data_IF_068349612108
#
_entry.id   IF_068349612108
#
_cell.length_a   1.000
_cell.length_b   1.000
_cell.length_c   1.000
_cell.angle_alpha   90.00
_cell.angle_beta   90.00
_cell.angle_gamma   90.00
#
_symmetry.space_group_name_H-M   'P 1'
#
loop_
_entity.id
_entity.type
_entity.pdbx_description
1 polymer ?
#
# COMPACT_ATOMS: atom_id res chain seq x y z
N UNK A 1 -5.14 29.55 -97.00
CA UNK A 1 -5.58 28.60 -96.82
C UNK A 1 -4.25 28.16 -95.45
N UNK A 2 -5.13 28.19 -94.22
CA UNK A 2 -4.51 28.52 -93.06
C UNK A 2 -3.82 26.95 -92.48
N UNK A 3 -2.49 27.06 -92.26
CA UNK A 3 -1.87 26.12 -92.11
C UNK A 3 -1.87 26.41 -90.16
N UNK A 4 -2.19 25.49 -89.43
CA UNK A 4 -2.24 26.10 -87.84
C UNK A 4 -1.06 24.71 -87.18
N UNK A 5 -0.51 25.87 -86.28
CA UNK A 5 0.92 25.25 -85.88
C UNK A 5 0.59 24.55 -84.35
N UNK A 6 0.33 23.53 -84.11
CA UNK A 6 0.58 22.68 -82.44
C UNK A 6 1.64 23.01 -81.81
N UNK A 7 1.82 23.83 -80.42
CA UNK A 7 2.76 24.22 -79.84
C UNK A 7 2.48 23.46 -78.63
N UNK A 8 3.07 22.07 -78.38
CA UNK A 8 3.50 20.96 -77.30
C UNK A 8 4.07 22.23 -76.51
N UNK A 9 3.43 22.06 -75.36
CA UNK A 9 4.22 22.49 -74.11
C UNK A 9 4.51 21.52 -73.46
N UNK A 10 5.55 21.02 -73.00
CA UNK A 10 6.22 20.08 -72.24
C UNK A 10 6.48 20.72 -70.92
N UNK A 11 5.76 20.27 -69.87
CA UNK A 11 5.76 20.42 -68.36
C UNK A 11 6.20 19.46 -67.71
N UNK A 12 7.33 19.35 -67.32
CA UNK A 12 8.53 18.82 -66.75
C UNK A 12 7.77 18.86 -65.08
N UNK A 13 7.53 17.82 -64.63
CA UNK A 13 7.01 17.86 -62.98
C UNK A 13 8.38 17.55 -62.34
N UNK A 14 9.19 18.38 -61.54
CA UNK A 14 9.95 17.93 -60.96
C UNK A 14 9.58 17.14 -59.17
N UNK A 15 9.30 16.03 -59.23
CA UNK A 15 9.10 15.60 -58.21
C UNK A 15 10.53 15.57 -56.93
N UNK A 16 10.01 16.45 -56.63
CA UNK A 16 10.88 16.52 -54.95
C UNK A 16 10.67 15.86 -53.96
N UNK A 17 11.36 14.21 -53.87
CA UNK A 17 11.38 13.63 -52.65
C UNK A 17 11.91 13.92 -51.50
N UNK A 18 10.96 14.80 -50.49
CA UNK A 18 11.34 15.23 -49.26
C UNK A 18 11.77 13.61 -48.36
N UNK A 19 12.85 13.29 -47.56
CA UNK A 19 13.27 12.44 -46.98
C UNK A 19 12.28 12.36 -45.97
N UNK A 20 10.92 11.33 -45.67
CA UNK A 20 10.24 11.05 -44.48
C UNK A 20 11.28 10.87 -43.10
N UNK A 21 11.83 11.75 -42.85
CA UNK A 21 12.89 11.33 -41.49
C UNK A 21 11.74 11.26 -40.24
N UNK A 22 11.42 9.62 -39.75
CA UNK A 22 10.49 9.27 -39.07
C UNK A 22 11.65 10.16 -37.49
N UNK A 23 10.45 10.69 -36.96
CA UNK A 23 11.37 11.17 -35.48
C UNK A 23 10.94 9.40 -34.82
N UNK A 24 11.52 8.54 -34.44
CA UNK A 24 11.17 7.59 -33.82
C UNK A 24 11.13 8.97 -32.09
N UNK A 25 10.20 9.07 -32.29
CA UNK A 25 9.60 9.58 -30.64
C UNK A 25 9.65 8.41 -29.54
N UNK A 26 10.56 8.35 -28.73
CA UNK A 26 10.93 7.23 -27.93
C UNK A 26 9.43 7.81 -27.22
N UNK A 27 8.08 7.46 -27.05
CA UNK A 27 7.31 7.80 -25.87
C UNK A 27 7.48 6.96 -24.65
N UNK A 28 7.57 7.76 -23.87
CA UNK A 28 8.63 7.55 -22.50
C UNK A 28 7.00 7.03 -21.67
N UNK A 29 7.15 5.76 -21.34
CA UNK A 29 5.67 5.07 -20.96
C UNK A 29 5.52 6.18 -19.22
N UNK A 30 4.94 6.57 -19.89
CA UNK A 30 4.29 7.61 -18.07
C UNK A 30 4.94 6.72 -16.94
N UNK A 31 5.91 6.67 -15.81
CA UNK A 31 5.99 6.31 -14.78
C UNK A 31 4.89 5.80 -13.96
N UNK A 32 4.39 4.66 -13.74
CA UNK A 32 3.09 4.74 -12.31
C UNK A 32 3.57 4.34 -11.58
N UNK A 33 3.42 5.63 -10.46
CA UNK A 33 4.18 5.38 -8.96
C UNK A 33 2.51 5.26 -8.42
N UNK A 34 2.81 4.46 -7.01
CA UNK A 34 1.87 4.05 -6.27
C UNK A 34 1.97 5.33 -4.53
N UNK A 35 1.57 6.15 -4.01
CA UNK A 35 2.34 6.64 -2.58
C UNK A 35 1.47 5.55 -1.79
N UNK A 36 1.91 4.14 -1.22
CA UNK A 36 1.18 3.85 0.18
C UNK A 36 1.58 4.26 1.47
N UNK A 37 0.50 4.13 2.20
CA UNK A 37 0.48 4.40 3.28
C UNK A 37 -0.29 3.12 4.53
N UNK A 38 1.12 3.34 5.42
CA UNK A 38 0.29 1.89 6.83
C UNK A 38 0.17 3.11 8.16
N UNK A 39 -1.29 2.70 8.79
CA UNK A 39 -1.47 3.26 10.01
C UNK A 39 -1.82 2.44 11.06
N UNK A 40 -1.66 2.02 12.47
CA UNK A 40 -2.00 1.80 13.29
C UNK A 40 -2.79 2.97 13.91
N UNK A 41 -4.49 2.49 13.70
CA UNK A 41 -5.22 4.00 14.58
C UNK A 41 -5.79 4.17 15.56
N UNK A 42 -5.05 3.00 16.67
CA UNK A 42 -5.39 2.66 18.07
C UNK A 42 -6.87 2.79 18.32
N UNK A 43 -7.88 2.34 17.32
CA UNK A 43 -9.15 2.16 17.21
C UNK A 43 -9.57 3.71 17.11
N UNK A 44 -8.94 4.70 17.00
CA UNK A 44 -9.45 6.05 17.22
C UNK A 44 -9.86 6.76 18.81
N UNK A 45 -9.34 5.99 19.04
CA UNK A 45 -9.12 5.92 21.00
C UNK A 45 -8.78 7.17 21.71
N UNK A 46 -7.78 7.92 20.76
CA UNK A 46 -7.19 8.91 21.55
C UNK A 46 -8.36 10.52 20.43
N UNK A 47 -8.23 10.60 19.44
CA UNK A 47 -9.09 11.64 18.85
C UNK A 47 -10.14 11.74 18.27
N UNK A 48 -10.80 10.35 17.91
CA UNK A 48 -11.55 10.03 16.89
C UNK A 48 -11.43 9.42 15.62
N UNK A 49 -12.09 8.38 14.84
CA UNK A 49 -11.76 7.78 13.99
C UNK A 49 -11.93 8.87 12.60
N UNK A 50 -12.36 10.04 13.22
CA UNK A 50 -12.69 11.14 11.81
C UNK A 50 -11.48 11.85 12.16
N UNK A 51 -10.31 11.90 12.75
CA UNK A 51 -9.04 12.61 13.16
C UNK A 51 -8.11 11.55 12.55
N UNK A 52 -8.39 10.24 12.53
CA UNK A 52 -7.81 9.81 11.34
C UNK A 52 -7.69 9.76 9.87
N UNK A 53 -9.01 10.46 9.60
CA UNK A 53 -9.65 10.58 8.06
C UNK A 53 -8.77 11.72 7.84
N UNK A 54 -8.63 12.54 8.60
CA UNK A 54 -8.11 13.76 8.23
C UNK A 54 -6.33 14.04 8.18
N UNK A 55 -5.86 12.76 9.01
CA UNK A 55 -4.88 12.43 8.72
C UNK A 55 -4.14 11.96 6.86
N UNK A 56 -5.07 10.84 7.15
CA UNK A 56 -4.91 10.39 5.58
C UNK A 56 -5.52 11.44 4.41
N UNK A 57 -6.37 12.38 4.36
CA UNK A 57 -6.42 13.55 3.40
C UNK A 57 -5.49 13.74 3.48
N UNK A 58 -4.77 14.36 4.47
CA UNK A 58 -3.13 15.68 4.61
C UNK A 58 -2.47 14.48 3.73
N UNK A 59 -2.12 13.87 3.95
CA UNK A 59 -0.77 12.70 3.57
C UNK A 59 -1.74 12.43 2.01
N UNK A 60 -2.73 12.19 1.82
CA UNK A 60 -3.31 11.52 0.34
C UNK A 60 -2.84 10.92 -0.41
N UNK A 61 -2.75 9.25 0.03
CA UNK A 61 -1.87 8.44 -0.60
C UNK A 61 -3.18 8.13 -1.37
N UNK A 62 -2.68 6.67 -2.26
CA UNK A 62 -3.28 6.27 -3.36
C UNK A 62 -4.01 4.94 -2.51
N UNK A 63 -3.34 4.18 -2.21
CA UNK A 63 -3.70 2.92 -1.05
C UNK A 63 -3.43 2.97 0.51
N UNK A 64 -3.88 2.70 1.32
CA UNK A 64 -3.71 2.96 3.03
C UNK A 64 -4.22 1.03 3.35
N UNK A 65 -3.08 0.94 3.97
CA UNK A 65 -3.49 -0.27 5.38
C UNK A 65 -3.40 0.06 6.97
N UNK A 66 -4.59 0.01 7.41
CA UNK A 66 -4.93 0.62 8.62
C UNK A 66 -4.82 -0.52 9.68
N UNK A 67 -4.52 -0.55 11.02
CA UNK A 67 -4.46 -1.66 12.18
C UNK A 67 -5.08 -1.21 13.28
N UNK A 68 -5.67 -1.78 13.60
CA UNK A 68 -6.75 -1.96 14.70
C UNK A 68 -8.30 -0.85 14.38
N UNK A 69 -8.74 -1.44 13.44
CA UNK A 69 -9.98 -0.95 13.23
C UNK A 69 -11.02 -2.15 13.75
N UNK A 70 -11.88 -1.05 14.73
CA UNK A 70 -13.46 -1.65 15.12
C UNK A 70 -14.10 -1.36 14.73
N UNK A 71 -15.30 -2.39 14.63
CA UNK A 71 -16.42 -2.07 13.64
C UNK A 71 -17.70 -2.46 14.75
N UNK A 72 -19.02 -1.21 14.37
CA UNK A 72 -19.52 -2.02 15.36
C UNK A 72 -19.81 -2.20 16.69
N UNK A 73 -18.65 -1.91 17.66
CA UNK A 73 -18.57 -2.04 19.01
C UNK A 73 -18.42 -0.53 19.45
N UNK A 74 -18.43 -0.82 21.35
CA UNK A 74 -18.97 0.25 21.87
C UNK A 74 -18.28 2.50 21.59
N UNK A 75 -17.10 1.72 21.58
CA UNK A 75 -15.85 2.81 20.71
C UNK A 75 -16.19 3.31 19.56
N UNK A 76 -16.75 1.95 18.54
CA UNK A 76 -16.90 2.55 17.35
C UNK A 76 -18.36 1.96 16.79
N UNK A 77 -19.62 2.72 16.99
CA UNK A 77 -20.44 2.21 17.27
C UNK A 77 -21.00 2.24 15.52
N UNK A 78 -20.54 1.89 14.79
CA UNK A 78 -20.82 2.02 12.80
C UNK A 78 -20.37 1.28 12.21
N UNK A 79 -19.97 0.81 11.14
CA UNK A 79 -19.23 0.59 10.44
C UNK A 79 -18.08 1.46 10.14
N UNK A 80 -17.14 1.39 10.62
CA UNK A 80 -15.82 1.78 10.78
C UNK A 80 -15.13 2.12 9.30
N UNK A 81 -14.99 0.99 8.58
CA UNK A 81 -14.69 0.69 6.99
C UNK A 81 -15.45 1.46 6.30
N UNK A 82 -16.73 1.62 6.10
CA UNK A 82 -17.21 2.02 5.47
C UNK A 82 -17.35 3.58 5.59
N UNK A 83 -17.55 4.39 7.05
CA UNK A 83 -17.16 5.60 7.57
C UNK A 83 -15.98 6.23 7.05
N UNK A 84 -14.76 5.70 6.92
CA UNK A 84 -13.52 6.15 6.69
C UNK A 84 -13.29 5.95 4.95
N UNK A 85 -13.81 5.00 4.48
CA UNK A 85 -14.11 5.23 2.76
C UNK A 85 -14.96 6.67 2.72
N UNK A 86 -15.89 6.56 3.02
CA UNK A 86 -16.88 8.22 3.07
C UNK A 86 -15.92 9.60 3.70
N UNK A 87 -14.95 9.31 4.63
CA UNK A 87 -14.29 10.41 4.76
C UNK A 87 -13.05 10.95 4.17
N UNK A 88 -12.73 9.97 3.62
CA UNK A 88 -11.93 9.94 2.80
C UNK A 88 -11.62 10.30 1.45
N UNK A 89 -12.70 9.57 0.86
CA UNK A 89 -13.26 10.00 -0.49
C UNK A 89 -12.52 8.41 -1.07
N UNK A 90 -12.02 7.67 -0.44
CA UNK A 90 -11.16 6.47 -0.92
C UNK A 90 -12.64 5.49 -1.15
N UNK A 91 -13.01 5.05 -2.28
CA UNK A 91 -13.93 4.70 -2.56
C UNK A 91 -14.22 2.76 -2.35
N UNK A 92 -13.08 2.43 -2.38
CA UNK A 92 -12.53 1.29 -2.65
C UNK A 92 -12.26 0.86 -1.22
N UNK A 93 -12.71 -0.19 -0.34
CA UNK A 93 -11.95 -0.97 1.00
C UNK A 93 -12.19 -2.36 1.20
N UNK A 94 -11.36 -3.35 1.93
CA UNK A 94 -11.37 -4.59 2.29
C UNK A 94 -11.21 -4.62 3.62
N UNK A 95 -12.01 -5.19 4.81
CA UNK A 95 -12.16 -5.66 6.07
C UNK A 95 -11.68 -6.48 6.15
N UNK A 96 -10.29 -6.67 6.69
CA UNK A 96 -9.26 -7.88 6.98
C UNK A 96 -9.65 -8.61 8.49
N UNK A 97 -10.93 -9.24 8.83
CA UNK A 97 -11.09 -9.58 9.73
C UNK A 97 -10.40 -10.43 10.76
N UNK A 98 -10.28 -10.30 11.96
CA UNK A 98 -9.44 -10.72 12.94
C UNK A 98 -9.99 -11.46 13.75
N UNK A 99 -11.10 -10.80 14.85
CA UNK A 99 -11.50 -11.72 15.71
C UNK A 99 -13.12 -10.57 15.83
N UNK A 100 -14.14 -11.54 16.90
CA UNK A 100 -15.31 -10.95 17.01
C UNK A 100 -15.10 -10.22 18.47
N UNK A 101 -15.50 -9.42 18.86
CA UNK A 101 -15.55 -8.73 20.37
C UNK A 101 -16.62 -8.85 20.93
N UNK A 102 -16.31 -9.97 22.33
CA UNK A 102 -17.10 -10.28 23.44
C UNK A 102 -18.09 -9.08 23.46
N UNK A 103 -17.92 -8.07 23.45
CA UNK A 103 -18.87 -7.28 24.14
C UNK A 103 -19.67 -6.81 22.83
N UNK A 104 -19.45 -7.12 21.55
CA UNK A 104 -20.47 -6.96 20.45
C UNK A 104 -19.18 -6.43 19.59
N UNK A 105 -19.45 -6.64 18.50
CA UNK A 105 -18.37 -5.64 16.57
C UNK A 105 -17.61 -6.77 16.19
N UNK A 106 -16.61 -6.48 15.81
CA UNK A 106 -15.52 -6.78 14.98
C UNK A 106 -14.08 -6.08 15.16
N UNK A 107 -13.31 -6.59 15.27
CA UNK A 107 -11.68 -6.23 15.61
C UNK A 107 -10.76 -6.66 13.72
N UNK A 108 -10.24 -6.29 13.15
CA UNK A 108 -9.08 -6.24 12.07
C UNK A 108 -8.16 -5.10 11.55
N UNK A 109 -7.87 -5.35 10.54
CA UNK A 109 -7.48 -4.41 9.81
C UNK A 109 -7.93 -3.77 8.42
N UNK A 110 -7.92 -2.90 7.90
CA UNK A 110 -7.99 -1.88 7.05
C UNK A 110 -7.49 -2.04 5.93
N UNK A 111 -8.01 -2.47 4.26
CA UNK A 111 -7.09 -1.42 2.92
C UNK A 111 -8.53 -0.51 2.71
N UNK A 112 -7.87 0.79 2.89
CA UNK A 112 -8.60 1.64 1.64
C UNK A 112 -7.91 1.79 0.53
N UNK A 113 -8.35 1.78 -0.86
CA UNK A 113 -7.75 2.20 -2.47
C UNK A 113 -8.65 3.32 -3.06
N UNK A 114 -8.19 4.69 -3.88
CA UNK A 114 -8.69 5.29 -4.60
C UNK A 114 -9.20 4.45 -5.71
N UNK A 115 -8.12 3.41 -5.99
CA UNK A 115 -8.49 2.69 -7.35
C UNK A 115 -9.10 1.34 -7.26
N UNK A 116 -10.10 0.57 -8.29
CA UNK A 116 -10.67 -0.18 -7.60
C UNK A 116 -10.13 -1.55 -7.48
N UNK A 117 -10.78 -2.47 -6.32
CA UNK A 117 -10.02 -3.69 -5.97
C UNK A 117 -10.80 -5.02 -6.92
N UNK A 118 -9.68 -5.68 -7.96
CA UNK A 118 -10.20 -6.83 -8.55
C UNK A 118 -10.18 -8.23 -8.10
N UNK A 119 -9.51 -8.34 -6.50
CA UNK A 119 -9.22 -9.28 -5.87
C UNK A 119 -8.75 -8.63 -4.62
N UNK A 120 -9.86 -10.33 -3.91
CA UNK A 120 -9.62 -9.70 -2.04
C UNK A 120 -9.45 -10.88 -1.54
N UNK A 121 -8.43 -11.22 -0.57
CA UNK A 121 -8.30 -12.69 0.22
C UNK A 121 -7.85 -12.10 1.71
N UNK A 122 -8.53 -12.98 2.74
CA UNK A 122 -8.06 -12.78 4.14
C UNK A 122 -7.83 -13.72 4.72
N UNK A 123 -7.22 -14.29 5.89
CA UNK A 123 -6.79 -15.26 6.68
C UNK A 123 -6.36 -15.15 7.82
N UNK A 124 -6.87 -15.82 9.04
CA UNK A 124 -6.42 -15.50 10.52
C UNK A 124 -5.06 -16.24 10.39
N UNK A 125 -4.71 -15.41 11.55
CA UNK A 125 -2.91 -15.78 12.04
C UNK A 125 -3.58 -16.87 12.94
N UNK A 126 -2.21 -18.09 13.24
CA UNK A 126 -2.70 -19.00 14.23
C UNK A 126 -2.02 -18.14 15.68
N UNK A 127 -2.66 -18.25 16.46
CA UNK A 127 -1.99 -17.87 17.88
C UNK A 127 -1.23 -19.06 18.55
N UNK A 128 -0.45 -18.86 19.54
CA UNK A 128 0.60 -19.91 19.91
C UNK A 128 -0.10 -20.52 21.33
N UNK A 129 -1.27 -19.65 21.66
CA UNK A 129 -2.01 -20.39 23.41
C UNK A 129 -3.24 -19.76 23.01
N UNK A 130 -4.31 -20.63 23.26
CA UNK A 130 -5.51 -20.25 23.68
C UNK A 130 -5.81 -19.60 24.53
N UNK A 131 -6.86 -18.39 23.46
CA UNK A 131 -7.15 -16.84 24.71
C UNK A 131 -5.86 -15.71 23.92
N UNK A 132 -4.84 -16.12 23.44
CA UNK A 132 -4.01 -15.13 22.79
C UNK A 132 -5.14 -14.72 21.46
N UNK A 133 -4.34 -12.95 21.22
CA UNK A 133 -5.20 -12.15 20.24
C UNK A 133 -5.14 -12.77 18.74
N UNK A 134 -6.13 -13.56 18.54
CA UNK A 134 -6.34 -13.46 16.68
C UNK A 134 -5.69 -12.50 16.29
N UNK A 135 -4.65 -12.59 14.93
CA UNK A 135 -4.22 -11.75 14.22
C UNK A 135 -4.78 -12.35 12.27
N UNK A 136 -4.56 -11.24 11.83
CA UNK A 136 -4.87 -11.26 10.25
C UNK A 136 -3.95 -11.15 9.40
N UNK A 137 -3.88 -11.40 8.49
CA UNK A 137 -3.54 -11.28 7.15
C UNK A 137 -4.55 -11.19 5.85
N UNK A 138 -4.31 -10.25 5.22
CA UNK A 138 -5.04 -9.99 3.94
C UNK A 138 -4.84 -9.09 2.92
N UNK A 139 -5.07 -9.46 1.33
CA UNK A 139 -4.62 -8.61 0.50
C UNK A 139 -5.48 -8.62 -1.03
N UNK A 140 -5.30 -7.41 -1.68
CA UNK A 140 -6.04 -6.90 -2.17
C UNK A 140 -5.33 -6.78 -3.85
N UNK A 141 -5.94 -7.61 -4.72
CA UNK A 141 -5.39 -6.90 -6.45
C UNK A 141 -6.09 -5.53 -6.34
N UNK A 142 -5.22 -4.68 -7.28
CA UNK A 142 -5.04 -3.24 -7.12
C UNK A 142 -4.88 -2.85 -8.64
N UNK A 143 -5.53 -2.15 -9.51
CA UNK A 143 -5.21 -1.84 -11.08
C UNK A 143 -4.86 -0.33 -10.91
N UNK A 144 -3.53 0.28 -11.41
CA UNK A 144 -3.28 1.29 -11.32
C UNK A 144 -2.25 2.01 -12.94
N UNK A 145 -2.85 2.80 -13.73
CA UNK A 145 -2.22 3.47 -14.80
C UNK A 145 -2.09 2.00 -15.77
N UNK A 146 -2.61 0.51 -15.72
CA UNK A 146 -2.36 -0.06 -16.37
C UNK A 146 -1.68 -0.91 -15.98
N UNK A 147 -1.21 -1.23 -14.63
CA UNK A 147 -0.53 -1.99 -13.59
C UNK A 147 -0.91 -2.22 -13.07
N UNK A 148 -1.01 -4.06 -12.39
CA UNK A 148 -1.24 -4.22 -11.68
C UNK A 148 -0.67 -5.00 -10.62
N UNK A 149 -1.22 -4.99 -9.13
CA UNK A 149 0.08 -5.21 -8.02
C UNK A 149 -1.11 -5.36 -6.83
N UNK A 150 -0.12 -6.34 -5.92
CA UNK A 150 -1.06 -6.74 -4.85
C UNK A 150 -0.71 -5.93 -3.59
N UNK A 151 -1.61 -5.42 -2.85
CA UNK A 151 -1.49 -4.45 -1.56
C UNK A 151 -1.97 -5.48 -0.33
N UNK A 152 -0.88 -5.45 0.78
CA UNK A 152 -1.47 -6.47 1.71
C UNK A 152 -1.28 -5.98 2.95
N UNK A 153 -2.32 -5.87 3.78
CA UNK A 153 -2.34 -5.75 5.55
C UNK A 153 -1.86 -6.94 6.73
N UNK A 154 -1.40 -6.80 7.50
CA UNK A 154 -1.00 -7.36 8.69
C UNK A 154 -1.11 -6.56 10.05
N UNK A 155 -1.65 -7.21 11.03
CA UNK A 155 -0.91 -6.43 12.49
C UNK A 155 -0.69 -8.09 12.65
N UNK A 156 1.07 -8.17 13.74
CA UNK A 156 1.52 -9.23 14.47
C UNK A 156 0.98 -9.12 15.64
N UNK A 157 1.69 -10.52 16.47
CA UNK A 157 1.70 -10.55 17.69
C UNK A 157 1.65 -9.62 18.58
N UNK A 158 2.01 -8.94 19.28
CA UNK A 158 2.52 -7.65 20.33
C UNK A 158 2.91 -8.44 21.35
N UNK A 159 3.35 -9.66 21.98
CA UNK A 159 4.20 -10.53 23.05
C UNK A 159 5.42 -10.22 23.05
N UNK A 160 6.16 -9.97 23.43
CA UNK A 160 7.65 -9.43 23.57
C UNK A 160 8.36 -10.93 22.66
N UNK A 161 7.98 -12.00 23.20
CA UNK A 161 8.98 -13.19 22.82
C UNK A 161 8.31 -13.44 21.00
N UNK A 162 9.30 -13.52 19.73
CA UNK A 162 9.30 -13.43 18.91
C UNK A 162 8.19 -14.88 18.02
N UNK A 163 8.64 -15.89 18.93
CA UNK A 163 7.66 -17.01 18.54
C UNK A 163 6.25 -16.99 18.13
N UNK A 164 5.44 -15.97 18.73
CA UNK A 164 4.12 -15.69 17.42
C UNK A 164 4.31 -15.45 16.09
N UNK A 165 5.02 -14.40 16.14
CA UNK A 165 5.54 -13.47 14.76
C UNK A 165 6.08 -14.27 13.74
N UNK A 166 7.25 -15.43 14.43
CA UNK A 166 7.79 -16.11 13.62
C UNK A 166 6.73 -17.06 12.73
N UNK A 167 5.94 -18.00 13.45
CA UNK A 167 4.59 -18.67 13.06
C UNK A 167 3.99 -17.96 12.14
N UNK A 168 3.18 -16.55 12.70
CA UNK A 168 2.35 -15.57 12.10
C UNK A 168 3.18 -15.21 10.42
N UNK A 169 4.82 -15.22 10.37
CA UNK A 169 5.30 -14.84 9.33
C UNK A 169 5.10 -16.16 8.69
N UNK A 170 5.56 -17.24 8.58
CA UNK A 170 5.77 -17.99 8.00
C UNK A 170 4.41 -18.66 7.05
N UNK A 171 3.24 -18.46 8.22
CA UNK A 171 1.99 -18.39 7.60
C UNK A 171 1.88 -17.38 6.40
N UNK A 172 1.91 -15.41 6.27
CA UNK A 172 1.86 -14.69 5.50
C UNK A 172 2.59 -15.51 4.06
N UNK A 173 4.28 -15.73 4.50
CA UNK A 173 4.99 -16.11 3.61
C UNK A 173 4.02 -17.29 2.87
N UNK A 174 3.49 -18.40 3.00
CA UNK A 174 2.74 -19.56 2.57
C UNK A 174 2.03 -18.59 1.48
N UNK A 175 1.18 -17.69 2.06
CA UNK A 175 0.69 -16.95 0.84
C UNK A 175 0.90 -16.42 0.12
N UNK A 176 2.02 -14.94 0.16
CA UNK A 176 2.75 -14.36 -0.67
C UNK A 176 3.12 -15.14 -1.52
N UNK A 177 3.95 -16.38 -1.72
CA UNK A 177 4.37 -17.29 -2.27
C UNK A 177 3.94 -17.46 -3.67
N UNK A 178 2.41 -17.40 -3.20
CA UNK A 178 1.70 -17.58 -4.66
C UNK A 178 1.44 -16.43 -5.42
N UNK A 179 1.60 -15.83 -4.63
CA UNK A 179 1.49 -14.46 -5.96
C UNK A 179 1.63 -14.48 -7.11
N UNK A 180 1.20 -13.87 -8.12
CA UNK A 180 1.49 -14.19 -9.68
C UNK A 180 2.35 -12.52 -9.80
N UNK A 181 1.64 -11.34 -9.10
CA UNK A 181 2.30 -10.34 -9.00
C UNK A 181 2.68 -9.46 -7.84
N UNK A 182 3.77 -8.60 -8.28
CA UNK A 182 4.33 -8.13 -7.06
C UNK A 182 3.62 -7.24 -5.91
N UNK A 183 3.90 -7.30 -4.79
CA UNK A 183 3.37 -7.42 -3.71
C UNK A 183 4.32 -5.98 -2.60
N UNK A 184 2.79 -5.11 -2.51
CA UNK A 184 3.69 -4.08 -0.79
C UNK A 184 2.80 -4.45 0.18
N UNK A 185 3.62 -4.58 1.43
CA UNK A 185 2.57 -4.96 2.42
C UNK A 185 2.67 -3.68 3.49
N UNK A 186 1.44 -3.23 4.12
CA UNK A 186 1.84 -2.48 5.39
C UNK A 186 1.44 -2.80 6.62
N UNK A 187 1.69 -2.62 7.23
CA UNK A 187 1.66 -3.19 9.01
C UNK A 187 2.76 -2.80 10.22
N UNK A 188 1.77 -3.40 11.29
CA UNK A 188 2.21 -3.22 12.88
C UNK A 188 2.79 -4.57 12.50
N UNK A 189 3.98 -4.89 12.42
CA UNK A 189 4.58 -6.03 12.74
C UNK A 189 5.39 -6.42 13.74
N UNK A 190 4.84 -5.44 15.01
CA UNK A 190 5.50 -5.49 16.14
C UNK A 190 6.95 -5.61 16.41
N UNK A 191 7.46 -5.20 15.59
CA UNK A 191 8.72 -5.89 15.69
C UNK A 191 9.81 -5.21 15.21
N UNK A 192 11.73 -5.07 15.52
CA UNK A 192 12.57 -3.92 16.10
C UNK A 192 13.41 -4.35 14.16
N UNK A 193 13.72 -3.51 13.81
CA UNK A 193 14.94 -3.62 13.09
C UNK A 193 16.14 -4.77 13.70
N UNK A 194 16.26 -5.81 13.31
CA UNK A 194 17.26 -6.69 13.62
C UNK A 194 17.16 -7.64 14.89
N UNK A 195 15.41 -7.63 14.90
CA UNK A 195 15.24 -8.77 15.27
C UNK A 195 14.60 -9.98 14.35
N UNK A 196 14.45 -11.57 14.66
CA UNK A 196 14.72 -12.70 13.98
C UNK A 196 13.43 -12.98 13.45
N UNK A 197 11.99 -11.69 13.88
CA UNK A 197 10.79 -11.43 13.05
C UNK A 197 11.44 -10.75 11.72
N UNK A 198 12.03 -9.26 11.69
CA UNK A 198 12.53 -8.48 10.75
C UNK A 198 13.22 -9.60 9.84
N UNK A 199 14.06 -10.04 10.55
CA UNK A 199 15.49 -11.07 9.34
C UNK A 199 14.60 -11.83 8.79
N UNK A 200 13.49 -12.82 9.32
CA UNK A 200 12.64 -13.56 8.64
C UNK A 200 11.63 -13.08 7.72
N UNK A 201 11.34 -11.43 7.60
CA UNK A 201 10.65 -10.73 6.48
C UNK A 201 12.07 -10.23 5.33
N UNK A 202 12.75 -9.95 5.67
CA UNK A 202 13.87 -9.94 4.71
C UNK A 202 14.29 -10.70 4.17
N UNK A 203 14.08 -11.83 4.37
CA UNK A 203 14.31 -13.12 3.48
C UNK A 203 13.82 -13.01 1.92
N UNK A 204 12.32 -12.56 2.20
CA UNK A 204 11.60 -12.71 1.26
C UNK A 204 10.93 -11.46 0.71
N UNK A 205 10.92 -10.34 1.49
CA UNK A 205 10.81 -8.90 1.31
C UNK A 205 11.75 -7.78 1.44
N UNK A 206 12.08 -6.85 0.47
CA UNK A 206 12.99 -5.44 0.89
C UNK A 206 12.36 -4.77 1.71
N UNK A 207 13.05 -4.55 2.61
CA UNK A 207 12.56 -3.77 4.01
C UNK A 207 12.89 -1.71 3.94
N UNK A 208 12.66 -1.26 3.50
CA UNK A 208 12.61 0.28 3.03
C UNK A 208 13.61 1.13 4.05
N UNK A 209 14.55 0.45 4.94
CA UNK A 209 14.92 1.27 5.71
C UNK A 209 16.08 2.15 5.10
N UNK A 210 15.97 3.36 5.07
CA UNK A 210 16.77 4.09 3.76
C UNK A 210 18.46 4.21 5.68
N UNK A 211 19.56 4.29 4.81
CA UNK A 211 20.91 3.96 5.02
C UNK A 211 21.42 4.26 6.50
N UNK A 212 20.27 5.04 7.44
CA UNK A 212 20.45 5.54 8.79
C UNK A 212 19.81 5.20 9.47
N UNK A 213 18.77 4.27 9.54
CA UNK A 213 18.54 3.35 10.71
C UNK A 213 16.78 3.72 10.04
N UNK A 214 15.58 2.67 10.68
CA UNK A 214 14.32 2.57 10.75
C UNK A 214 14.14 3.87 11.54
N UNK A 215 13.39 4.81 10.96
CA UNK A 215 12.48 5.81 11.30
C UNK A 215 11.64 5.40 12.73
N UNK A 216 11.46 5.76 13.89
CA UNK A 216 11.11 5.63 14.61
C UNK A 216 9.38 5.86 14.52
N UNK A 217 8.62 4.55 14.72
CA UNK A 217 7.00 5.18 14.62
C UNK A 217 6.02 4.91 16.26
N UNK A 218 6.57 4.57 17.09
CA UNK A 218 5.76 4.50 18.15
C UNK A 218 6.82 4.20 19.35
N UNK A 219 6.32 4.98 20.59
CA UNK A 219 5.32 5.60 21.07
C UNK A 219 5.09 7.01 20.48
N UNK A 220 3.73 7.55 20.13
CA UNK A 220 3.46 8.89 19.56
C UNK A 220 3.38 9.40 20.85
N UNK A 221 3.71 10.81 21.16
CA UNK A 221 4.33 11.77 20.42
C UNK A 221 6.24 11.25 20.51
N UNK A 222 6.74 10.73 21.25
CA UNK A 222 7.69 10.25 21.53
C UNK A 222 7.76 9.22 21.03
N UNK A 223 8.88 8.57 19.96
CA UNK A 223 9.05 7.43 19.42
C UNK A 223 10.33 7.21 20.02
N UNK A 224 10.34 5.70 20.06
CA UNK A 224 11.24 5.22 20.61
C UNK A 224 11.60 4.25 19.72
N UNK A 225 11.33 3.47 19.11
CA UNK A 225 11.35 1.82 18.43
C UNK A 225 10.32 2.26 17.00
N UNK A 226 10.93 1.80 15.80
CA UNK A 226 10.18 1.47 14.61
C UNK A 226 9.02 -0.10 14.72
N UNK A 227 8.28 -0.23 14.78
CA UNK A 227 7.33 -1.56 14.55
C UNK A 227 5.92 -1.49 13.07
N UNK A 228 5.52 0.09 12.49
CA UNK A 228 4.97 -0.26 11.44
C UNK A 228 6.16 0.19 10.25
N UNK A 229 5.73 -0.68 9.22
CA UNK A 229 6.58 -1.00 8.05
C UNK A 229 5.44 -1.20 6.81
N UNK A 230 6.65 -0.48 5.76
CA UNK A 230 5.66 -0.73 4.22
C UNK A 230 7.34 -0.81 3.44
N UNK A 231 6.73 -2.50 3.30
CA UNK A 231 7.98 -3.50 2.73
C UNK A 231 7.32 -3.97 1.18
N UNK A 232 8.02 -4.61 0.47
CA UNK A 232 7.77 -5.00 -0.47
C UNK A 232 8.46 -6.25 -1.35
N UNK A 233 7.84 -6.75 -2.22
CA UNK A 233 8.46 -8.54 -3.31
C UNK A 233 8.16 -8.04 -4.75
N UNK A 234 8.32 -8.67 -5.23
CA UNK A 234 10.25 -9.24 -5.07
C UNK A 234 11.15 -7.53 -5.17
N UNK A 235 12.13 -8.07 -4.93
CA UNK A 235 13.25 -6.55 -4.87
C UNK A 235 13.32 -5.96 -6.05
N UNK A 236 12.87 -6.32 -7.17
CA UNK A 236 13.27 -5.68 -8.78
C UNK A 236 11.67 -5.12 -9.13
N UNK A 237 10.62 -5.29 -8.57
CA UNK A 237 9.05 -4.73 -8.89
C UNK A 237 9.44 -3.67 -8.48
N UNK A 238 9.87 -2.76 -7.84
CA UNK A 238 9.60 -1.34 -7.30
C UNK A 238 10.62 -0.60 -7.22
N UNK A 239 10.67 0.58 -7.28
CA UNK A 239 11.63 1.92 -6.85
C UNK A 239 11.42 2.52 -6.23
N UNK A 240 11.72 2.64 -4.83
CA UNK A 240 11.56 3.70 -3.59
C UNK A 240 12.00 4.88 -4.01
N UNK A 241 10.95 5.78 -4.27
CA UNK A 241 11.37 7.85 -4.18
C UNK A 241 11.20 8.04 -3.00
N UNK A 242 10.49 7.47 -2.21
CA UNK A 242 10.32 8.20 -1.07
C UNK A 242 10.04 6.99 0.21
N UNK A 243 10.25 7.63 1.50
CA UNK A 243 9.50 6.89 2.66
C UNK A 243 9.99 7.93 3.83
N UNK A 244 9.08 7.95 4.74
CA UNK A 244 8.42 8.59 5.46
C UNK A 244 7.78 8.40 6.26
N UNK A 245 8.01 8.99 7.82
CA UNK A 245 7.00 8.89 9.44
C UNK A 245 6.70 10.57 9.00
N UNK A 246 5.49 10.39 9.71
CA UNK A 246 4.69 11.40 8.78
C UNK A 246 4.50 12.08 10.85
N UNK A 247 5.87 12.64 11.94
CA UNK A 247 5.85 12.53 12.62
C UNK A 247 4.75 13.90 12.74
N UNK A 248 4.49 14.94 12.23
CA UNK A 248 2.96 15.83 12.55
C UNK A 248 1.89 15.41 13.10
N UNK A 249 1.48 13.90 12.67
CA UNK A 249 0.20 13.61 13.28
C UNK A 249 0.83 12.56 14.94
N UNK A 250 1.37 13.39 15.74
CA UNK A 250 1.77 13.02 17.36
C UNK A 250 0.30 13.03 18.37
N UNK A 251 -1.08 13.16 17.91
CA UNK A 251 -1.95 13.18 18.83
C UNK A 251 -2.88 12.23 18.51
N UNK A 252 -3.20 11.49 17.32
CA UNK A 252 -4.19 10.70 16.71
C UNK A 252 -4.34 9.75 17.14
N UNK A 253 -2.82 9.21 17.07
CA UNK A 253 -3.08 7.64 17.38
C UNK A 253 -1.39 7.06 18.48
N UNK A 254 -1.14 5.95 18.97
CA UNK A 254 0.11 6.15 19.83
C UNK A 254 0.78 5.63 18.84
N UNK A 255 0.48 5.50 17.66
CA UNK A 255 1.76 5.15 15.93
C UNK A 255 1.77 6.51 15.52
N UNK A 256 2.56 6.60 15.17
CA UNK A 256 2.60 7.70 13.62
C UNK A 256 3.08 6.89 12.39
N UNK A 257 1.96 7.50 11.12
CA UNK A 257 1.23 7.05 10.44
C UNK A 257 2.77 6.76 9.46
N UNK A 258 3.36 5.60 8.61
CA UNK A 258 4.41 5.40 7.59
C UNK A 258 4.10 6.02 6.39
N UNK A 259 4.17 6.65 5.20
CA UNK A 259 4.29 6.41 3.91
C UNK A 259 5.39 6.36 3.37
N UNK A 260 5.10 5.76 2.12
CA UNK A 260 6.05 5.50 0.61
C UNK A 260 5.50 5.57 -0.65
N UNK A 261 6.29 6.17 -1.71
CA UNK A 261 6.12 6.22 -2.80
C UNK A 261 6.96 4.96 -3.67
N UNK A 262 6.03 4.30 -4.24
CA UNK A 262 7.28 3.64 -5.03
C UNK A 262 6.87 3.93 -7.00
N UNK A 263 7.35 3.44 -8.03
CA UNK A 263 7.17 3.42 -9.21
C UNK A 263 7.23 2.40 -9.33
N UNK A 264 6.05 1.41 -10.41
CA UNK A 264 6.09 -0.08 -10.88
C UNK A 264 6.49 -0.40 -11.86
N UNK A 265 7.98 -0.95 -11.83
CA UNK A 265 8.22 -1.14 -13.15
C UNK A 265 7.29 -2.45 -13.97
#
# INVERSE_FOLDING_TARGET
MNSIKHFFLFLMYCLLSLPLTAQNTKVESEEVTVKAMTYNTYSGRKMGIDKIADVINKENPDIVSLQEIERNTKINPWDTPKKLSELTGMKYYYFVHALDIPSGGDYGNLILSKYPICEEKSFKLSALKKGDYIRSFGYVKVLKGGKEFYFATTHLDHKYEDAARLLQINEILSHVEQLDLPVILGGDLNSRQGSATMDAFQRYFTVNCLSDGAPWTVPAPHPSYACDWLIYAPNNAFVVKAYNVCYWADKESDHFPVTATYVIR
#
